data_IF_287550202274
#
_entry.id   IF_287550202274
#
_cell.length_a   1.000
_cell.length_b   1.000
_cell.length_c   1.000
_cell.angle_alpha   90.00
_cell.angle_beta   90.00
_cell.angle_gamma   90.00
#
_symmetry.space_group_name_H-M   'P 1'
#
loop_
_entity.id
_entity.type
_entity.pdbx_description
1 polymer ?
#
# COMPACT_ATOMS: atom_id res chain seq x y z
N UNK A 1 -8.10 -78.34 -19.65
CA UNK A 1 -6.95 -78.27 -19.07
C UNK A 1 -6.33 -76.55 -18.95
N UNK A 2 -6.16 -76.00 -17.74
CA UNK A 2 -6.24 -74.99 -17.39
C UNK A 2 -4.74 -74.13 -17.85
N UNK A 3 -4.43 -72.83 -17.83
CA UNK A 3 -3.85 -71.84 -17.21
C UNK A 3 -4.03 -70.40 -17.03
N UNK A 4 -3.20 -69.63 -16.14
CA UNK A 4 -4.14 -68.68 -15.60
C UNK A 4 -3.64 -67.20 -16.46
N UNK A 5 -4.72 -66.09 -16.15
CA UNK A 5 -4.46 -64.25 -16.32
C UNK A 5 -5.21 -63.88 -16.02
N UNK A 6 -5.98 -63.34 -15.07
CA UNK A 6 -5.23 -62.35 -14.03
C UNK A 6 -5.02 -61.41 -14.69
N UNK A 7 -5.15 -59.89 -14.30
CA UNK A 7 -6.48 -59.12 -13.39
C UNK A 7 -6.59 -57.81 -14.79
N UNK A 8 -7.36 -57.05 -13.95
CA UNK A 8 -8.66 -56.78 -13.07
C UNK A 8 -9.67 -55.66 -13.16
N UNK A 9 -10.66 -55.78 -13.76
CA UNK A 9 -11.52 -55.46 -14.05
C UNK A 9 -12.78 -54.27 -12.62
N UNK A 10 -12.16 -53.81 -11.58
CA UNK A 10 -12.47 -53.25 -10.20
C UNK A 10 -13.06 -51.41 -10.59
N UNK A 11 -13.43 -51.17 -11.71
CA UNK A 11 -14.30 -49.74 -11.93
C UNK A 11 -15.16 -49.53 -10.73
N UNK A 12 -14.51 -48.50 -9.54
CA UNK A 12 -15.68 -47.96 -8.23
C UNK A 12 -15.83 -46.65 -8.13
N UNK A 13 -17.14 -46.12 -8.57
CA UNK A 13 -17.13 -44.59 -8.91
C UNK A 13 -17.02 -44.17 -7.62
N UNK A 14 -15.86 -43.05 -7.78
CA UNK A 14 -15.52 -42.24 -6.52
C UNK A 14 -16.62 -41.41 -6.14
N UNK A 15 -17.15 -41.43 -5.02
CA UNK A 15 -18.75 -40.34 -5.20
C UNK A 15 -17.47 -39.21 -4.23
N UNK A 16 -18.39 -37.88 -4.99
CA UNK A 16 -17.55 -36.23 -4.66
C UNK A 16 -18.22 -36.12 -2.98
N UNK A 17 -18.00 -36.38 -2.15
CA UNK A 17 -18.24 -36.74 -0.79
C UNK A 17 -17.41 -34.94 -0.05
N UNK A 18 -16.73 -34.27 -0.64
CA UNK A 18 -16.59 -33.11 -0.05
C UNK A 18 -17.38 -31.86 -0.55
N UNK A 19 -18.36 -31.80 -0.27
CA UNK A 19 -18.78 -30.28 -0.32
C UNK A 19 -18.00 -29.21 0.71
N UNK A 20 -17.15 -28.90 0.55
CA UNK A 20 -16.23 -27.78 1.12
C UNK A 20 -17.21 -26.26 0.61
N UNK A 21 -17.84 -26.02 1.76
CA UNK A 21 -18.20 -24.95 1.87
C UNK A 21 -17.39 -23.83 2.06
N UNK A 22 -17.27 -23.08 1.23
CA UNK A 22 -15.92 -21.94 1.29
C UNK A 22 -16.35 -21.43 3.15
N UNK A 23 -15.59 -21.26 4.16
CA UNK A 23 -15.95 -20.63 5.29
C UNK A 23 -15.41 -19.12 4.69
N UNK A 24 -16.31 -18.21 4.41
CA UNK A 24 -16.44 -16.80 4.40
C UNK A 24 -15.74 -16.43 5.96
N UNK A 25 -14.76 -16.74 6.68
CA UNK A 25 -14.69 -16.30 7.85
C UNK A 25 -14.40 -14.69 7.71
N UNK A 26 -15.71 -14.25 7.90
CA UNK A 26 -16.30 -12.81 8.13
C UNK A 26 -15.82 -12.20 9.58
N UNK A 27 -14.51 -11.56 9.81
CA UNK A 27 -13.56 -11.04 10.49
C UNK A 27 -14.54 -9.83 10.50
N UNK A 28 -15.28 -9.34 11.72
CA UNK A 28 -16.07 -8.27 12.21
C UNK A 28 -14.95 -7.00 12.28
N UNK A 29 -14.66 -6.66 11.20
CA UNK A 29 -13.50 -5.49 11.02
C UNK A 29 -14.00 -4.42 12.66
N UNK A 30 -13.26 -4.33 13.67
CA UNK A 30 -13.57 -3.41 14.59
C UNK A 30 -13.55 -2.17 14.50
N UNK A 31 -14.39 -1.30 13.98
CA UNK A 31 -14.75 0.20 13.90
C UNK A 31 -15.08 1.22 14.62
N UNK A 32 -14.92 0.64 16.34
CA UNK A 32 -14.63 1.18 17.42
C UNK A 32 -13.49 2.71 17.64
N UNK A 33 -14.26 3.55 17.82
CA UNK A 33 -13.69 4.57 17.93
C UNK A 33 -12.83 4.56 19.44
N UNK A 34 -13.02 3.61 20.08
CA UNK A 34 -12.60 3.77 21.71
C UNK A 34 -10.82 4.19 21.43
N UNK A 35 -10.69 5.20 22.31
CA UNK A 35 -9.07 5.13 22.82
C UNK A 35 -8.21 4.14 23.22
N UNK A 36 -7.53 3.90 22.28
CA UNK A 36 -6.35 2.77 22.81
C UNK A 36 -4.78 3.63 22.72
N UNK A 37 -4.79 3.47 23.64
CA UNK A 37 -2.91 3.96 24.34
C UNK A 37 -1.68 3.26 24.27
N UNK A 38 -0.77 3.27 23.37
CA UNK A 38 0.22 2.42 23.21
C UNK A 38 1.39 3.46 23.31
N UNK A 39 2.60 2.42 23.65
CA UNK A 39 4.14 2.73 23.88
C UNK A 39 4.70 2.42 23.23
N UNK A 40 5.76 3.41 22.40
CA UNK A 40 6.74 3.03 21.65
C UNK A 40 7.80 2.06 22.44
N UNK A 41 8.09 0.82 21.61
CA UNK A 41 9.16 -0.01 22.19
C UNK A 41 10.46 0.50 21.95
N UNK A 42 10.91 1.79 20.94
CA UNK A 42 11.97 1.86 21.34
C UNK A 42 12.27 3.22 21.62
N UNK A 43 13.39 3.81 22.31
CA UNK A 43 13.04 5.23 22.66
C UNK A 43 13.69 5.71 21.92
N UNK A 44 12.97 7.34 21.45
CA UNK A 44 13.71 8.61 20.73
C UNK A 44 15.06 9.03 21.23
N UNK A 45 16.10 8.74 20.77
CA UNK A 45 17.41 9.75 20.80
C UNK A 45 17.02 10.92 20.11
N UNK A 46 17.22 11.94 20.97
CA UNK A 46 16.73 13.96 19.90
C UNK A 46 18.16 14.04 20.53
N UNK A 47 18.88 15.23 19.19
CA UNK A 47 20.01 15.77 19.37
C UNK A 47 19.74 17.28 19.30
N UNK A 48 19.80 18.02 20.02
CA UNK A 48 19.42 19.51 20.04
C UNK A 48 17.89 19.68 19.96
N UNK A 49 17.21 18.79 19.93
CA UNK A 49 15.65 19.34 20.59
C UNK A 49 14.84 18.53 21.70
N UNK A 50 14.34 17.96 22.42
CA UNK A 50 13.24 17.45 23.25
C UNK A 50 12.70 16.71 22.46
N UNK A 51 12.70 15.26 23.05
CA UNK A 51 12.58 14.10 22.42
C UNK A 51 10.61 14.03 22.58
N UNK A 52 10.13 13.39 21.28
CA UNK A 52 8.60 12.70 21.32
C UNK A 52 8.33 12.27 22.34
N UNK A 53 7.26 12.33 22.55
CA UNK A 53 6.30 11.25 23.41
C UNK A 53 6.20 10.27 23.23
N UNK A 54 6.70 9.03 24.09
CA UNK A 54 6.47 7.76 23.68
C UNK A 54 5.12 6.79 23.85
N UNK A 55 4.20 7.48 24.76
CA UNK A 55 2.54 7.08 24.67
C UNK A 55 2.11 7.84 23.44
N UNK A 56 1.40 6.66 22.76
CA UNK A 56 0.59 7.61 21.48
C UNK A 56 -1.30 6.99 21.54
N UNK A 57 -1.28 7.85 21.70
CA UNK A 57 -2.70 7.30 21.53
C UNK A 57 -3.80 7.42 20.17
N UNK A 58 -4.62 6.28 19.85
CA UNK A 58 -5.06 6.52 18.26
C UNK A 58 -6.53 5.38 18.87
N UNK A 59 -7.24 4.88 17.73
CA UNK A 59 -8.19 4.37 17.60
C UNK A 59 -7.93 2.77 16.90
N UNK A 60 -9.12 1.92 16.62
CA UNK A 60 -9.01 1.14 15.71
C UNK A 60 -9.64 1.36 14.36
N UNK A 61 -10.25 1.96 14.51
CA UNK A 61 -10.96 2.55 13.40
C UNK A 61 -9.35 3.78 12.64
N UNK A 62 -9.22 4.52 13.07
CA UNK A 62 -7.91 4.83 12.84
C UNK A 62 -6.55 4.03 12.06
N UNK A 63 -6.07 3.05 12.88
CA UNK A 63 -4.83 1.77 12.76
C UNK A 63 -5.95 1.66 11.42
N UNK A 64 -6.86 1.08 10.80
CA UNK A 64 -7.37 0.66 10.05
C UNK A 64 -7.17 1.36 9.03
N UNK A 65 -7.56 2.50 8.93
CA UNK A 65 -7.50 3.14 7.77
C UNK A 65 -5.87 3.88 7.71
N UNK A 66 -4.39 3.66 8.41
CA UNK A 66 -3.77 3.79 8.06
C UNK A 66 -2.99 2.45 7.47
N UNK A 67 -3.57 0.92 8.20
CA UNK A 67 -2.89 -0.14 7.11
C UNK A 67 -3.87 -0.21 5.79
N UNK A 68 -5.00 0.48 5.65
CA UNK A 68 -5.49 0.57 3.94
C UNK A 68 -5.24 1.41 3.02
N UNK A 69 -4.82 2.89 3.49
CA UNK A 69 -4.06 3.99 2.88
C UNK A 69 -2.24 3.06 2.63
N UNK A 70 -1.84 2.06 3.62
CA UNK A 70 -0.41 1.51 3.12
C UNK A 70 -0.88 0.81 2.48
N UNK A 71 -1.81 -0.52 1.95
CA UNK A 71 -2.18 -1.29 1.17
C UNK A 71 -2.72 -0.67 0.08
N UNK A 72 -3.06 0.18 -0.09
CA UNK A 72 -3.26 1.21 -1.29
C UNK A 72 -1.98 1.25 -1.93
N UNK A 73 -1.22 2.16 -1.72
CA UNK A 73 0.62 2.78 -1.64
C UNK A 73 0.93 1.21 -2.17
N UNK A 74 1.20 0.36 -1.11
CA UNK A 74 1.88 -0.96 -1.84
C UNK A 74 1.34 -1.40 -3.20
N UNK A 75 0.39 -1.49 -3.38
CA UNK A 75 -0.39 -1.99 -4.92
C UNK A 75 -0.10 -1.17 -5.87
N UNK A 76 -0.27 0.34 -5.51
CA UNK A 76 0.47 1.35 -6.75
C UNK A 76 1.74 0.94 -6.64
N UNK A 77 2.98 0.72 -6.14
CA UNK A 77 3.89 0.70 -6.25
C UNK A 77 4.49 -0.40 -7.29
N UNK A 78 3.40 -1.82 -6.67
CA UNK A 78 3.78 -3.17 -7.23
C UNK A 78 3.44 -2.93 -8.98
N UNK A 79 2.39 -2.04 -9.35
CA UNK A 79 1.84 -1.97 -10.54
C UNK A 79 3.20 -0.95 -10.86
N UNK A 80 3.37 0.25 -10.57
CA UNK A 80 4.45 1.20 -10.99
C UNK A 80 5.84 0.27 -11.21
N UNK A 81 6.34 -0.30 -10.18
CA UNK A 81 7.22 -1.51 -10.79
C UNK A 81 7.39 -2.08 -12.04
N UNK A 82 6.08 -2.99 -12.13
CA UNK A 82 5.61 -3.56 -13.74
C UNK A 82 5.42 -2.98 -14.43
N UNK A 83 5.11 -1.64 -14.55
CA UNK A 83 4.66 -0.88 -15.94
C UNK A 83 6.22 0.04 -16.45
N UNK A 84 7.15 -0.44 -15.14
CA UNK A 84 8.61 0.07 -15.32
C UNK A 84 9.46 -0.91 -16.37
N UNK A 85 9.20 -2.40 -15.89
CA UNK A 85 9.68 -3.14 -16.17
C UNK A 85 9.55 -3.73 -17.88
N UNK A 86 7.89 -2.84 -18.13
CA UNK A 86 7.43 -2.67 -19.30
C UNK A 86 7.92 -1.77 -20.49
N UNK A 87 8.90 -0.92 -19.43
CA UNK A 87 9.37 0.30 -20.55
C UNK A 87 8.75 1.21 -20.59
N UNK A 88 6.90 1.47 -19.57
CA UNK A 88 6.19 2.54 -20.20
C UNK A 88 6.54 3.37 -19.58
N UNK A 89 7.07 3.78 -17.92
CA UNK A 89 7.75 4.46 -17.60
C UNK A 89 9.01 4.55 -18.01
N UNK A 90 8.85 6.24 -18.30
CA UNK A 90 10.39 6.75 -18.80
C UNK A 90 11.61 7.56 -17.32
N UNK A 91 12.93 6.59 -17.77
CA UNK A 91 13.62 7.30 -17.31
C UNK A 91 13.85 6.51 -15.83
N UNK A 92 14.45 7.23 -14.80
CA UNK A 92 14.80 6.11 -13.63
C UNK A 92 13.55 6.12 -12.88
N UNK A 93 12.92 5.02 -12.16
CA UNK A 93 11.95 4.69 -11.32
C UNK A 93 12.12 4.35 -10.06
N UNK A 94 12.02 5.35 -8.78
CA UNK A 94 12.04 4.74 -7.39
C UNK A 94 10.89 4.83 -6.61
N UNK A 95 10.73 3.46 -6.60
CA UNK A 95 9.60 2.66 -5.56
C UNK A 95 9.46 3.53 -4.39
N UNK A 96 8.39 3.56 -3.56
CA UNK A 96 8.06 4.04 -2.22
C UNK A 96 8.07 2.06 -1.62
N UNK A 97 8.40 1.50 -2.31
CA UNK A 97 7.72 0.29 -1.58
C UNK A 97 9.01 -0.22 0.00
N UNK A 98 7.66 -0.52 0.78
CA UNK A 98 8.57 -0.74 2.28
C UNK A 98 8.30 0.56 2.73
N UNK A 99 7.86 1.38 2.57
CA UNK A 99 8.38 2.95 3.27
C UNK A 99 7.04 3.56 3.93
N UNK A 100 5.74 2.64 3.09
CA UNK A 100 4.60 3.69 3.37
C UNK A 100 4.22 3.78 4.25
N UNK A 101 4.48 3.66 5.65
CA UNK A 101 4.33 3.76 7.23
C UNK A 101 4.92 5.64 7.20
N UNK A 102 6.22 5.89 6.33
CA UNK A 102 6.40 7.14 6.42
C UNK A 102 5.50 8.18 6.41
N UNK A 103 5.09 7.92 4.68
CA UNK A 103 4.02 8.98 4.24
C UNK A 103 2.88 9.16 4.81
N UNK A 104 2.04 7.81 5.44
CA UNK A 104 0.72 7.68 6.29
C UNK A 104 1.12 8.42 7.57
N UNK A 105 2.36 8.36 8.23
CA UNK A 105 2.44 8.69 9.73
C UNK A 105 2.80 9.97 9.46
N UNK A 106 3.66 10.57 8.53
CA UNK A 106 3.73 12.07 8.07
C UNK A 106 2.40 13.02 8.33
N UNK A 107 1.69 12.35 6.98
CA UNK A 107 0.26 12.34 7.06
C UNK A 107 -0.97 12.62 7.83
N UNK A 108 -0.55 12.12 9.11
CA UNK A 108 -1.44 11.90 10.11
C UNK A 108 -0.63 13.01 11.43
N UNK A 109 0.25 13.11 10.90
CA UNK A 109 1.17 14.33 11.88
C UNK A 109 1.16 15.61 10.91
N UNK A 110 1.11 16.24 10.30
CA UNK A 110 0.37 17.52 9.64
C UNK A 110 -0.60 17.50 9.04
N UNK A 111 -0.96 18.57 8.65
CA UNK A 111 -1.82 19.16 8.35
C UNK A 111 -1.77 19.30 6.44
N UNK A 112 -2.76 19.30 5.14
CA UNK A 112 -2.98 19.82 4.00
C UNK A 112 -2.17 21.39 3.95
N UNK A 113 -2.24 22.12 4.62
CA UNK A 113 -1.50 23.52 4.78
C UNK A 113 0.07 23.56 4.85
N UNK A 114 -0.05 22.45 5.22
CA UNK A 114 2.16 22.28 5.17
C UNK A 114 2.41 22.01 4.41
N UNK A 115 3.44 22.65 3.93
CA UNK A 115 4.41 22.18 2.73
C UNK A 115 5.41 21.01 2.73
N UNK A 116 5.34 20.19 2.07
CA UNK A 116 5.59 19.40 2.21
C UNK A 116 7.45 19.35 0.83
N UNK A 117 8.23 19.61 1.37
CA UNK A 117 9.43 19.54 0.32
C UNK A 117 9.84 17.64 -0.16
N UNK A 118 9.76 17.35 -1.00
CA UNK A 118 10.15 16.09 -1.71
C UNK A 118 11.39 15.77 -2.51
N UNK A 119 11.72 14.58 -1.86
CA UNK A 119 13.11 14.02 -2.95
C UNK A 119 12.82 13.16 -3.97
N UNK A 120 13.70 12.61 -4.45
CA UNK A 120 13.66 11.34 -5.54
C UNK A 120 12.72 10.21 -4.81
N UNK A 121 11.95 10.23 -3.85
CA UNK A 121 11.07 8.88 -3.72
C UNK A 121 9.72 9.87 -2.94
N UNK A 122 8.67 9.90 -3.71
CA UNK A 122 7.42 10.48 -3.34
C UNK A 122 6.14 10.46 -4.01
N UNK A 123 6.31 9.10 -4.23
CA UNK A 123 5.37 8.53 -5.28
C UNK A 123 3.87 8.46 -4.27
N UNK A 124 4.07 7.65 -3.21
CA UNK A 124 3.18 7.89 -1.54
C UNK A 124 2.92 9.24 -1.09
N UNK A 125 3.59 9.64 -0.93
CA UNK A 125 3.79 11.10 -0.37
C UNK A 125 2.48 12.01 -1.47
N UNK A 126 2.75 12.00 -2.94
CA UNK A 126 2.54 12.84 -3.75
C UNK A 126 0.49 11.80 -4.14
N UNK A 127 0.55 10.98 -3.69
CA UNK A 127 -0.68 10.27 -3.47
C UNK A 127 -1.48 10.61 -2.68
N UNK A 128 -0.71 10.88 -1.48
CA UNK A 128 -1.48 11.25 -0.13
C UNK A 128 -2.23 12.87 -0.08
N UNK A 129 -1.06 13.40 -0.63
CA UNK A 129 -1.70 14.85 -1.21
C UNK A 129 -2.61 15.12 -2.44
N UNK A 130 -2.32 14.22 -3.48
CA UNK A 130 -3.25 14.87 -4.67
C UNK A 130 -4.49 14.07 -4.16
N UNK A 131 -4.52 13.00 -3.62
CA UNK A 131 -5.85 12.25 -3.21
C UNK A 131 -6.27 11.21 -4.71
N UNK A 132 -5.70 11.23 -5.50
CA UNK A 132 -5.62 10.58 -7.03
C UNK A 132 -5.06 9.61 -7.95
N UNK A 133 -5.54 8.26 -7.41
CA UNK A 133 -4.32 7.28 -7.96
C UNK A 133 -4.18 7.54 -9.64
N UNK A 134 -5.05 7.81 -10.45
CA UNK A 134 -4.75 7.83 -11.45
C UNK A 134 -3.70 9.17 -11.99
N UNK A 135 -3.80 10.11 -11.18
CA UNK A 135 -3.04 11.54 -11.42
C UNK A 135 -1.42 10.56 -11.37
N UNK A 136 -1.05 10.04 -10.53
CA UNK A 136 0.15 9.42 -10.00
C UNK A 136 0.38 8.37 -11.15
N UNK A 137 -0.49 7.81 -12.08
CA UNK A 137 -0.03 6.80 -13.28
C UNK A 137 0.41 7.59 -14.08
N UNK A 138 -0.75 8.51 -14.58
CA UNK A 138 -0.43 9.72 -15.63
C UNK A 138 0.83 10.50 -15.59
N UNK A 139 1.19 11.32 -14.25
CA UNK A 139 2.52 11.75 -14.28
C UNK A 139 3.83 10.62 -14.19
N UNK A 140 3.31 9.19 -13.80
CA UNK A 140 4.38 8.40 -13.56
C UNK A 140 5.09 8.21 -15.42
N UNK A 141 3.81 8.15 -16.46
CA UNK A 141 3.85 7.42 -17.26
C UNK A 141 4.38 8.95 -19.03
N UNK A 142 4.42 10.32 -18.21
CA UNK A 142 4.47 11.19 -18.53
C UNK A 142 3.16 11.60 -19.98
N UNK A 143 2.03 11.47 -19.18
CA UNK A 143 1.08 12.01 -19.81
C UNK A 143 0.71 13.98 -19.69
N UNK A 144 -0.10 14.46 -20.83
CA UNK A 144 0.25 15.92 -20.73
C UNK A 144 -1.30 16.59 -20.27
N UNK A 145 -2.36 15.54 -19.25
CA UNK A 145 -3.36 15.64 -19.04
C UNK A 145 -3.30 16.42 -17.73
N UNK A 146 -1.94 16.13 -16.68
CA UNK A 146 -2.10 16.53 -15.02
C UNK A 146 -0.96 17.72 -14.70
N UNK A 147 -1.00 18.07 -13.91
CA UNK A 147 -0.77 18.99 -12.86
C UNK A 147 0.82 19.62 -13.70
N UNK A 148 1.88 18.68 -13.68
CA UNK A 148 3.32 19.08 -14.44
C UNK A 148 3.64 19.35 -15.89
N UNK A 149 3.44 19.46 -16.40
CA UNK A 149 3.30 19.33 -18.10
C UNK A 149 3.26 17.44 -18.81
N UNK A 150 3.88 17.00 -18.12
CA UNK A 150 4.52 16.04 -18.94
C UNK A 150 5.97 15.87 -18.36
N UNK A 151 6.03 16.78 -16.80
CA UNK A 151 7.67 17.60 -16.72
C UNK A 151 7.92 16.72 -15.59
N UNK A 152 7.30 16.45 -14.67
CA UNK A 152 7.45 15.83 -13.46
C UNK A 152 8.10 14.46 -13.78
N UNK A 153 7.23 13.69 -14.77
CA UNK A 153 7.78 11.93 -14.81
C UNK A 153 7.83 11.46 -13.58
N UNK A 154 8.51 9.99 -13.49
CA UNK A 154 8.54 9.58 -12.23
C UNK A 154 9.36 9.69 -11.09
N UNK A 155 9.54 11.10 -10.53
CA UNK A 155 10.77 11.05 -10.14
C UNK A 155 10.66 12.85 -9.62
N UNK A 156 9.59 13.40 -10.02
CA UNK A 156 9.38 14.70 -9.59
C UNK A 156 8.00 15.49 -9.30
N UNK A 157 7.16 14.79 -8.12
CA UNK A 157 5.45 14.92 -8.52
C UNK A 157 5.19 16.64 -7.99
N UNK A 158 4.50 16.76 -8.24
CA UNK A 158 4.04 18.43 -8.45
C UNK A 158 2.44 18.35 -7.61
N UNK A 159 1.96 19.09 -6.85
CA UNK A 159 0.42 19.01 -6.38
C UNK A 159 0.44 20.55 -5.60
N UNK A 160 0.46 21.58 -6.66
CA UNK A 160 0.08 23.31 -5.88
C UNK A 160 -0.86 23.12 -4.77
N UNK A 161 -2.28 22.27 -5.23
CA UNK A 161 -3.67 22.10 -4.25
C UNK A 161 -3.25 21.52 -2.92
N UNK A 162 -2.14 20.49 -3.66
CA UNK A 162 -1.48 19.29 -1.69
C UNK A 162 -0.46 20.09 -1.21
N UNK A 163 0.25 21.43 -1.51
CA UNK A 163 1.34 22.09 -0.96
C UNK A 163 2.48 20.99 -1.30
N UNK A 164 2.31 20.63 -2.55
CA UNK A 164 3.66 20.13 -3.12
C UNK A 164 4.22 20.91 -4.28
#
# INVERSE_FOLDING_TARGET
>A
MALLRAESNLLKPISPFFSCTPLILSHSISSSNDSITMETSIPFTAHNCEPPSRSVTTSAAELHSFFSDMALMRRMEIAANSLYKAKLIRGFCHLYDSQEAVAVGMEAAITKKDCIIMAYRDHCTFLSRSGNLVKVFTELMGCRVEMSNDKGRSMYFYCKEGGL
#
